data_IF_276667653411
#
_entry.id   IF_276667653411
#
_cell.length_a   1.000
_cell.length_b   1.000
_cell.length_c   1.000
_cell.angle_alpha   90.00
_cell.angle_beta   90.00
_cell.angle_gamma   90.00
#
_symmetry.space_group_name_H-M   'P 1'
#
loop_
_entity.id
_entity.type
_entity.pdbx_description
1 polymer ?
#
# COMPACT_ATOMS: atom_id res chain seq x y z
N UNK A 1 4.04 1.40 19.99
CA UNK A 1 3.53 0.01 20.20
C UNK A 1 2.07 0.45 19.73
N UNK A 2 1.47 -0.17 18.30
CA UNK A 2 0.47 -0.10 17.37
C UNK A 2 -0.34 -0.54 18.33
N UNK A 3 -1.50 0.43 18.57
CA UNK A 3 -2.77 -0.20 18.82
C UNK A 3 -3.33 -1.20 17.12
N UNK A 4 -3.70 -2.53 17.79
CA UNK A 4 -4.21 -3.53 17.12
C UNK A 4 -4.97 -2.31 16.00
N UNK A 5 -5.16 -2.31 15.03
CA UNK A 5 -6.44 -1.97 14.15
C UNK A 5 -7.42 -2.97 13.78
N UNK A 6 -8.41 -2.91 14.01
CA UNK A 6 -9.42 -3.87 13.34
C UNK A 6 -9.59 -4.10 11.92
N UNK A 7 -9.08 -3.48 11.51
CA UNK A 7 -8.27 -3.96 10.10
C UNK A 7 -6.87 -3.66 9.71
N UNK A 8 -5.83 -4.61 9.07
CA UNK A 8 -4.73 -4.33 8.62
C UNK A 8 -4.61 -4.40 6.67
N UNK A 9 -3.95 -4.04 5.69
CA UNK A 9 -4.16 -4.41 4.64
C UNK A 9 -3.09 -5.29 4.39
N UNK A 10 -3.24 -6.12 3.51
CA UNK A 10 -2.22 -7.11 3.25
C UNK A 10 -1.70 -6.49 1.71
N UNK A 11 -0.47 -7.05 1.19
CA UNK A 11 0.06 -6.67 0.41
C UNK A 11 -1.05 -6.90 -1.04
N UNK A 12 -0.88 -5.94 -1.69
CA UNK A 12 -1.47 -6.41 -3.27
C UNK A 12 -0.89 -7.35 -3.88
N UNK A 13 -1.68 -7.68 -5.01
CA UNK A 13 -1.57 -8.11 -6.07
C UNK A 13 -1.06 -7.59 -7.37
N UNK A 14 -0.11 -7.62 -7.72
CA UNK A 14 0.26 -6.93 -9.01
C UNK A 14 0.45 -7.99 -10.32
N UNK A 15 -0.35 -7.67 -11.51
CA UNK A 15 -0.78 -8.49 -12.24
C UNK A 15 0.64 -7.97 -13.72
N UNK A 16 1.53 -8.42 -13.39
CA UNK A 16 2.99 -8.08 -14.58
C UNK A 16 3.55 -8.80 -15.72
N UNK A 17 4.15 -7.88 -16.38
CA UNK A 17 3.91 -8.88 -17.52
C UNK A 17 5.95 -9.24 -17.92
N UNK A 18 6.25 -8.65 -17.75
CA UNK A 18 7.76 -8.90 -17.26
C UNK A 18 8.20 -9.20 -15.93
N UNK A 19 8.03 -10.52 -15.44
CA UNK A 19 8.56 -11.08 -13.65
C UNK A 19 9.88 -10.52 -13.33
N UNK A 20 10.78 -11.01 -14.52
CA UNK A 20 12.07 -11.05 -14.04
C UNK A 20 12.69 -9.81 -13.70
N UNK A 21 12.17 -8.42 -14.30
CA UNK A 21 12.29 -7.20 -14.35
C UNK A 21 11.52 -6.74 -13.18
N UNK A 22 10.51 -6.87 -12.86
CA UNK A 22 9.52 -6.10 -11.78
C UNK A 22 10.48 -7.20 -9.95
N UNK A 23 10.76 -8.34 -10.61
CA UNK A 23 11.43 -8.88 -9.30
C UNK A 23 12.43 -8.32 -8.91
N UNK A 24 13.27 -8.30 -9.96
CA UNK A 24 15.00 -7.53 -9.26
C UNK A 24 14.87 -5.97 -9.02
N UNK A 25 13.42 -5.40 -9.61
CA UNK A 25 12.98 -4.14 -9.05
C UNK A 25 12.88 -4.18 -7.39
N UNK A 26 11.88 -4.78 -7.08
CA UNK A 26 11.73 -4.87 -5.92
C UNK A 26 12.55 -5.43 -4.73
N UNK A 27 13.85 -6.30 -5.47
CA UNK A 27 14.82 -6.80 -4.85
C UNK A 27 16.02 -5.20 -4.18
N UNK A 28 16.05 -4.64 -4.99
CA UNK A 28 16.09 -3.29 -4.22
C UNK A 28 15.67 -2.65 -3.16
N UNK A 29 14.62 -3.31 -3.12
CA UNK A 29 13.95 -2.19 -1.32
C UNK A 29 14.19 -3.82 -0.45
N UNK A 30 15.11 -4.88 -0.71
CA UNK A 30 15.35 -5.77 0.09
C UNK A 30 13.93 -6.45 0.37
N UNK A 31 13.06 -6.87 -0.71
CA UNK A 31 12.48 -7.45 -0.79
C UNK A 31 12.74 -8.69 -1.58
N UNK A 32 12.52 -9.51 -0.63
CA UNK A 32 12.74 -10.98 -1.28
C UNK A 32 11.63 -12.44 -1.56
N UNK A 33 11.42 -13.00 -2.26
CA UNK A 33 10.43 -14.23 -2.66
C UNK A 33 10.91 -15.11 -1.53
N UNK A 34 9.50 -14.97 -0.49
CA UNK A 34 8.75 -15.98 0.19
C UNK A 34 8.04 -16.56 0.18
N UNK A 35 7.57 -17.22 -0.95
CA UNK A 35 7.08 -18.43 -1.56
C UNK A 35 6.81 -17.94 -3.01
N UNK A 36 6.73 -19.18 -3.70
CA UNK A 36 6.71 -18.65 -5.33
C UNK A 36 5.16 -19.96 -5.72
N UNK A 37 4.60 -20.03 -6.16
CA UNK A 37 3.19 -21.18 -6.11
C UNK A 37 2.28 -20.78 -7.91
N UNK A 38 1.77 -21.46 -7.95
CA UNK A 38 0.77 -21.29 -9.30
C UNK A 38 -0.79 -20.66 -8.55
N UNK A 39 -1.14 -19.74 -9.24
CA UNK A 39 -2.62 -19.22 -8.56
C UNK A 39 -3.87 -20.17 -9.58
N UNK A 40 -4.52 -19.96 -8.67
CA UNK A 40 -6.20 -21.15 -9.48
C UNK A 40 -6.23 -20.66 -10.66
N UNK A 41 -5.78 -19.58 -11.46
CA UNK A 41 -5.83 -19.18 -12.80
C UNK A 41 -4.72 -20.11 -13.97
N UNK A 42 -3.99 -20.43 -12.99
CA UNK A 42 -2.60 -21.12 -13.30
C UNK A 42 -1.42 -20.41 -13.87
N UNK A 43 -1.74 -19.02 -13.16
CA UNK A 43 -0.68 -17.62 -13.62
C UNK A 43 0.27 -18.52 -12.35
N UNK A 44 1.54 -18.30 -12.85
CA UNK A 44 2.94 -18.08 -11.30
C UNK A 44 2.72 -16.72 -10.73
N UNK A 45 2.63 -17.30 -9.58
CA UNK A 45 2.36 -16.48 -8.34
C UNK A 45 3.72 -16.20 -7.65
N UNK A 46 4.53 -14.68 -7.25
CA UNK A 46 5.48 -14.95 -6.17
C UNK A 46 4.98 -14.18 -5.30
N UNK A 47 5.18 -14.14 -4.01
CA UNK A 47 5.30 -13.44 -2.52
C UNK A 47 6.20 -13.11 -2.32
N UNK A 48 6.54 -11.52 -1.81
CA UNK A 48 7.25 -11.08 -1.58
C UNK A 48 7.27 -10.18 -0.65
N UNK A 49 8.59 -10.42 0.76
CA UNK A 49 8.48 -10.12 1.91
C UNK A 49 9.83 -10.01 2.53
N UNK A 50 9.90 -8.97 3.34
CA UNK A 50 11.30 -9.13 4.20
C UNK A 50 11.95 -10.15 4.93
N UNK A 51 13.53 -10.37 4.63
CA UNK A 51 13.83 -11.96 5.16
C UNK A 51 13.54 -11.72 6.46
N UNK A 52 12.32 -12.96 7.17
CA UNK A 52 12.30 -13.65 8.40
C UNK A 52 13.08 -14.93 8.41
N UNK A 53 13.76 -14.76 8.94
CA UNK A 53 14.59 -16.34 9.98
C UNK A 53 13.67 -17.41 9.97
N UNK A 54 13.11 -17.86 9.03
CA UNK A 54 11.90 -18.78 9.15
C UNK A 54 13.16 -20.30 9.30
N UNK A 55 12.38 -21.04 9.77
CA UNK A 55 12.89 -22.32 10.01
C UNK A 55 11.86 -22.42 9.18
N UNK A 56 12.73 -23.66 7.69
CA UNK A 56 11.55 -24.06 6.52
C UNK A 56 10.58 -24.89 7.20
N UNK A 57 9.42 -24.16 7.14
CA UNK A 57 8.25 -25.28 7.09
C UNK A 57 7.11 -23.94 8.26
N UNK A 58 7.95 -23.32 8.89
CA UNK A 58 7.26 -22.25 9.77
C UNK A 58 5.76 -21.70 8.81
N UNK A 59 4.97 -20.89 9.21
CA UNK A 59 4.03 -19.92 8.28
C UNK A 59 4.93 -18.94 8.69
N UNK A 60 5.32 -17.29 7.99
CA UNK A 60 5.56 -16.76 8.30
C UNK A 60 4.44 -15.96 8.89
N UNK A 61 4.71 -15.48 10.30
CA UNK A 61 3.50 -14.42 10.99
C UNK A 61 3.34 -13.30 10.02
N UNK A 62 4.04 -13.01 9.27
CA UNK A 62 4.16 -11.61 8.43
C UNK A 62 3.37 -11.68 7.09
N UNK A 63 2.48 -11.33 6.49
CA UNK A 63 1.70 -11.14 5.55
C UNK A 63 2.90 -10.62 4.24
N UNK A 64 2.90 -10.96 3.18
CA UNK A 64 4.00 -10.70 2.38
C UNK A 64 3.48 -9.05 1.78
N UNK A 65 4.21 -8.52 1.65
CA UNK A 65 4.35 -6.65 1.40
C UNK A 65 3.66 -6.40 0.12
N UNK A 66 3.82 -7.72 -1.11
CA UNK A 66 3.61 -7.61 -2.37
C UNK A 66 3.16 -9.28 -2.76
N UNK A 67 2.86 -9.58 -3.59
CA UNK A 67 2.63 -10.80 -4.43
C UNK A 67 2.64 -10.17 -6.05
N UNK A 68 3.75 -10.42 -6.83
CA UNK A 68 3.61 -10.30 -8.03
C UNK A 68 3.02 -12.04 -9.13
N UNK A 69 1.99 -11.83 -10.07
CA UNK A 69 1.44 -12.30 -10.65
C UNK A 69 1.52 -12.49 -12.45
N UNK A 70 2.31 -13.09 -12.57
CA UNK A 70 3.26 -13.34 -13.93
C UNK A 70 2.13 -13.27 -15.47
N UNK A 71 2.03 -12.76 -16.10
CA UNK A 71 1.26 -13.11 -16.97
C UNK A 71 1.76 -12.01 -18.62
N UNK A 72 2.71 -12.83 -19.40
CA UNK A 72 3.58 -12.21 -20.53
C UNK A 72 2.03 -11.96 -21.28
N UNK A 73 0.99 -12.16 -21.40
CA UNK A 73 -0.17 -11.77 -22.53
C UNK A 73 -0.64 -10.86 -21.98
N UNK A 74 -0.74 -10.50 -20.66
CA UNK A 74 -1.64 -8.69 -20.12
C UNK A 74 -1.15 -7.66 -21.13
N UNK A 75 -2.74 -6.99 -20.77
CA UNK A 75 -2.25 -5.44 -21.62
C UNK A 75 -2.31 -4.75 -20.81
N UNK A 76 -0.87 -3.37 -21.29
CA UNK A 76 -1.18 -2.17 -20.15
C UNK A 76 -2.28 -1.33 -20.21
N UNK A 77 -2.99 -0.93 -19.30
CA UNK A 77 -3.93 -0.31 -19.09
C UNK A 77 -3.58 1.17 -20.15
N UNK A 78 -5.07 2.00 -20.26
CA UNK A 78 -5.04 3.28 -20.34
C UNK A 78 -4.39 4.44 -18.90
N UNK A 79 -3.92 5.34 -19.31
CA UNK A 79 -3.39 6.30 -18.54
C UNK A 79 -4.95 6.83 -17.67
N UNK A 80 -6.18 6.26 -18.44
CA UNK A 80 -7.08 6.84 -18.00
C UNK A 80 -8.31 6.15 -17.44
N UNK A 81 -7.19 4.55 -17.36
CA UNK A 81 -8.14 3.78 -16.84
C UNK A 81 -8.20 3.82 -14.92
N UNK A 82 -9.32 2.98 -14.48
CA UNK A 82 -9.44 3.17 -13.05
C UNK A 82 -8.38 1.97 -12.81
N UNK A 83 -8.09 1.76 -11.16
CA UNK A 83 -7.04 0.86 -11.17
C UNK A 83 -5.66 1.86 -9.82
N UNK A 84 -4.97 1.15 -9.70
CA UNK A 84 -3.86 1.82 -8.69
C UNK A 84 -3.19 2.57 -8.89
N UNK A 85 -3.29 3.50 -8.31
CA UNK A 85 -2.77 5.05 -8.47
C UNK A 85 -0.78 4.83 -7.27
N UNK A 86 -0.97 4.23 -6.39
CA UNK A 86 -0.22 3.62 -5.49
C UNK A 86 -0.45 2.60 -4.13
N UNK A 87 0.03 1.65 -4.01
CA UNK A 87 0.26 1.12 -2.84
C UNK A 87 1.42 2.00 -1.76
N UNK A 88 0.91 1.67 -0.45
CA UNK A 88 1.99 1.97 0.83
C UNK A 88 2.57 1.55 1.49
N UNK A 89 3.81 1.81 1.56
CA UNK A 89 4.53 0.65 2.14
C UNK A 89 4.83 2.13 3.67
N UNK A 90 4.75 1.58 4.81
CA UNK A 90 4.96 2.27 6.05
C UNK A 90 6.11 1.94 6.82
N UNK A 91 6.55 2.65 7.22
CA UNK A 91 7.99 2.19 7.82
C UNK A 91 8.03 2.21 8.98
N UNK A 92 8.63 1.84 9.80
CA UNK A 92 8.57 1.39 11.12
C UNK A 92 8.42 3.15 12.21
N UNK A 93 9.39 3.42 11.98
CA UNK A 93 10.44 5.01 12.29
C UNK A 93 10.51 5.76 11.16
N UNK A 94 11.28 7.00 11.16
CA UNK A 94 11.42 7.89 10.48
C UNK A 94 13.11 7.83 10.13
N UNK A 95 13.65 7.05 10.99
CA UNK A 95 14.78 7.04 10.60
C UNK A 95 15.25 5.83 9.39
N UNK A 96 14.35 5.11 9.40
CA UNK A 96 13.88 3.74 8.57
C UNK A 96 13.61 4.74 7.27
N UNK A 97 12.90 5.27 7.27
CA UNK A 97 12.05 6.33 5.86
C UNK A 97 13.57 6.98 5.22
N UNK A 98 14.31 7.32 6.32
CA UNK A 98 15.97 8.29 5.56
C UNK A 98 17.01 6.78 5.23
N UNK A 99 16.89 6.07 5.72
CA UNK A 99 17.62 5.27 5.20
C UNK A 99 17.41 4.55 4.35
N UNK A 100 16.18 4.12 3.99
CA UNK A 100 15.19 3.88 2.54
C UNK A 100 15.74 4.56 1.25
N UNK A 101 15.89 5.86 1.39
CA UNK A 101 15.79 7.29 0.69
C UNK A 101 17.03 7.09 0.35
N UNK A 102 18.34 7.30 1.21
CA UNK A 102 19.82 7.11 0.82
C UNK A 102 19.75 5.69 0.24
N UNK A 103 19.06 4.53 0.71
CA UNK A 103 19.88 3.32 0.44
C UNK A 103 19.05 3.12 -1.61
N UNK A 104 18.10 3.59 -1.46
CA UNK A 104 17.32 3.39 -3.03
C UNK A 104 17.95 4.52 -4.17
N UNK A 105 18.30 5.57 -3.41
CA UNK A 105 19.13 6.82 -4.31
C UNK A 105 20.45 6.19 -4.67
N UNK A 106 21.11 5.97 -3.65
CA UNK A 106 22.31 5.08 -4.19
C UNK A 106 22.71 3.83 -5.06
N UNK A 107 21.44 3.01 -5.26
CA UNK A 107 20.96 2.03 -6.11
C UNK A 107 20.75 2.46 -7.47
N UNK A 108 20.35 3.86 -7.48
CA UNK A 108 19.61 4.51 -8.88
C UNK A 108 18.48 4.69 -9.18
N UNK A 109 17.35 4.27 -7.96
CA UNK A 109 16.28 4.93 -8.58
C UNK A 109 15.80 5.98 -8.31
N UNK A 110 14.52 6.43 -9.23
CA UNK A 110 14.33 7.27 -9.65
C UNK A 110 13.24 7.50 -8.57
N UNK A 111 13.50 9.06 -8.02
CA UNK A 111 11.50 8.88 -7.28
C UNK A 111 11.03 10.18 -7.94
N UNK A 112 10.00 10.34 -7.70
CA UNK A 112 9.17 10.49 -8.75
C UNK A 112 7.85 12.17 -7.95
N UNK A 113 8.20 11.82 -6.52
CA UNK A 113 7.77 12.88 -5.86
C UNK A 113 8.24 12.85 -4.29
N UNK A 114 8.19 13.86 -3.90
CA UNK A 114 8.57 13.73 -2.35
C UNK A 114 6.87 14.98 -1.52
N UNK A 115 6.51 14.18 0.04
CA UNK A 115 5.64 15.11 0.53
C UNK A 115 5.87 14.93 1.52
N UNK A 116 5.63 16.16 2.30
CA UNK A 116 5.21 16.40 4.07
C UNK A 116 3.23 16.35 4.38
N UNK A 117 2.57 15.40 4.53
CA UNK A 117 1.39 15.47 4.11
C UNK A 117 0.57 16.25 6.17
N UNK A 118 1.62 16.67 6.95
CA UNK A 118 1.38 16.89 8.07
C UNK A 118 0.79 15.63 9.15
N UNK A 119 0.42 14.86 8.41
CA UNK A 119 0.15 13.57 9.15
C UNK A 119 1.46 12.59 8.84
N UNK A 120 2.39 12.68 8.04
CA UNK A 120 3.09 11.66 7.11
C UNK A 120 4.18 12.37 6.14
N UNK A 121 5.52 11.56 6.26
CA UNK A 121 6.20 12.31 5.61
C UNK A 121 6.68 11.19 4.17
N UNK A 122 6.58 11.25 2.98
CA UNK A 122 6.53 10.25 1.95
C UNK A 122 7.67 10.48 0.80
N UNK A 123 7.81 9.10 0.26
CA UNK A 123 8.74 9.29 -1.16
C UNK A 123 7.64 8.38 -1.74
N UNK A 124 7.93 9.16 -3.27
CA UNK A 124 6.97 8.56 -4.42
C UNK A 124 7.82 7.75 -5.21
N UNK A 125 7.67 7.02 -5.99
CA UNK A 125 8.32 5.77 -6.67
C UNK A 125 7.11 5.13 -7.73
N UNK A 126 7.47 4.41 -8.85
CA UNK A 126 7.00 4.05 -9.97
C UNK A 126 8.22 2.69 -10.03
N UNK A 127 7.26 1.66 -10.19
CA UNK A 127 8.15 0.07 -10.85
C UNK A 127 7.94 0.47 -12.32
N UNK A 128 8.98 -0.90 -12.93
CA UNK A 128 9.15 -0.36 -14.44
C UNK A 128 7.73 -0.62 -15.32
N UNK A 129 6.31 -1.50 -14.52
CA UNK A 129 5.47 -1.33 -15.35
C UNK A 129 4.96 0.14 -15.11
N UNK A 130 5.16 0.85 -14.05
CA UNK A 130 3.79 2.17 -14.04
C UNK A 130 3.04 2.05 -12.45
N UNK A 131 3.39 1.39 -11.84
CA UNK A 131 2.63 1.08 -10.69
C UNK A 131 2.91 1.97 -9.72
N UNK A 132 2.36 2.75 -8.99
CA UNK A 132 2.78 3.61 -7.97
C UNK A 132 2.92 3.08 -6.99
N UNK A 133 4.28 3.33 -5.90
CA UNK A 133 4.79 3.03 -4.92
C UNK A 133 5.09 4.21 -3.77
N UNK A 134 4.04 4.51 -2.70
CA UNK A 134 4.76 5.31 -1.79
C UNK A 134 5.28 4.49 -0.66
N UNK A 135 6.43 5.04 -0.27
CA UNK A 135 7.15 4.80 1.07
C UNK A 135 7.06 5.97 2.06
N UNK A 136 6.49 5.73 3.40
CA UNK A 136 6.25 6.56 4.04
C UNK A 136 6.31 6.30 5.77
N UNK A 137 6.51 7.38 6.24
CA UNK A 137 6.40 7.38 7.94
C UNK A 137 5.62 8.19 8.72
N UNK A 138 4.36 7.83 9.37
CA UNK A 138 3.41 8.49 10.45
C UNK A 138 4.31 9.73 10.89
N UNK A 139 3.54 11.06 11.10
CA UNK A 139 3.96 12.09 12.14
C UNK A 139 3.32 10.97 13.60
N UNK A 140 3.54 11.16 14.54
CA UNK A 140 2.80 10.85 15.88
C UNK A 140 1.53 11.79 16.12
N UNK A 141 0.67 10.50 16.21
CA UNK A 141 -0.56 10.80 16.40
C UNK A 141 -1.13 11.98 17.03
N UNK A 142 -0.59 12.18 17.86
CA UNK A 142 -0.68 13.45 18.94
C UNK A 142 -0.19 14.96 18.26
N UNK A 143 0.64 15.03 17.41
CA UNK A 143 1.02 16.02 16.33
C UNK A 143 -0.60 16.14 15.42
N UNK A 144 -1.21 15.23 14.80
CA UNK A 144 -2.36 15.10 14.03
C UNK A 144 -3.12 16.62 14.19
N UNK A 145 -3.52 17.23 13.68
CA UNK A 145 -4.58 18.68 13.88
C UNK A 145 -5.76 18.20 13.27
N UNK A 146 -6.86 18.36 13.91
CA UNK A 146 -8.28 18.26 13.28
C UNK A 146 -8.84 19.45 12.98
N UNK A 147 -10.42 19.32 12.11
CA UNK A 147 -10.90 21.12 12.11
C UNK A 147 -11.94 20.44 13.13
N UNK A 148 -13.19 21.75 12.69
CA UNK A 148 -13.91 21.95 13.57
C UNK A 148 -15.03 20.59 13.61
N UNK A 149 -14.72 20.22 12.50
CA UNK A 149 -15.95 18.71 12.20
C UNK A 149 -15.66 17.20 13.02
N UNK A 150 -14.12 17.86 13.07
CA UNK A 150 -13.30 16.27 13.80
C UNK A 150 -12.26 15.62 12.26
N UNK A 151 -12.38 15.85 11.28
CA UNK A 151 -11.44 15.70 10.05
C UNK A 151 -10.08 16.16 10.01
N UNK A 152 -9.49 14.70 9.84
CA UNK A 152 -7.87 14.81 10.15
C UNK A 152 -7.56 16.28 8.72
N UNK A 153 -6.78 17.14 9.71
CA UNK A 153 -5.89 17.95 8.07
C UNK A 153 -4.90 17.29 8.01
N UNK A 154 -4.77 17.16 6.45
CA UNK A 154 -3.82 16.85 5.37
C UNK A 154 -3.79 18.34 4.50
N UNK A 155 -2.51 17.95 4.13
CA UNK A 155 -1.86 19.12 2.73
C UNK A 155 -0.85 18.19 2.18
N UNK A 156 -0.05 19.14 1.57
CA UNK A 156 1.15 18.75 -0.12
C UNK A 156 1.95 19.39 0.25
N UNK A 157 3.38 19.66 1.29
CA UNK A 157 4.18 20.33 1.54
C UNK A 157 5.28 19.41 0.84
N UNK A 158 6.65 20.62 0.60
CA UNK A 158 7.53 20.15 0.24
C UNK A 158 8.28 19.72 1.77
N UNK A 159 8.93 18.35 1.64
CA UNK A 159 9.57 17.40 2.31
C UNK A 159 11.01 18.14 2.52
N UNK A 160 10.96 18.46 4.19
CA UNK A 160 12.78 18.76 4.51
C UNK A 160 13.52 18.07 4.83
N UNK A 161 14.27 17.58 3.73
CA UNK A 161 15.15 16.68 3.68
C UNK A 161 16.20 16.84 4.52
N UNK A 162 16.68 17.85 4.94
CA UNK A 162 17.98 18.52 5.90
C UNK A 162 17.36 18.13 7.97
N UNK A 163 16.23 18.06 7.58
CA UNK A 163 15.53 16.75 8.79
C UNK A 163 15.23 15.59 9.02
N UNK A 164 14.64 15.21 7.67
CA UNK A 164 14.72 13.82 7.78
C UNK A 164 16.30 13.30 7.47
N UNK A 165 16.93 14.00 7.06
CA UNK A 165 18.60 12.97 7.11
C UNK A 165 19.03 13.36 8.20
N UNK A 166 18.88 14.19 9.11
CA UNK A 166 19.22 14.19 10.32
C UNK A 166 18.88 13.03 11.25
N UNK A 167 18.08 12.62 10.55
CA UNK A 167 17.61 10.77 12.20
C UNK A 167 18.77 9.81 12.13
N UNK A 168 19.52 9.78 10.99
CA UNK A 168 20.71 9.20 10.26
C UNK A 168 22.14 9.42 11.16
N UNK A 169 21.92 10.85 12.03
CA UNK A 169 23.23 11.07 12.56
C UNK A 169 22.62 11.38 14.14
N UNK A 170 21.44 11.86 14.30
CA UNK A 170 21.46 11.99 15.94
C UNK A 170 21.83 10.89 16.81
N UNK A 171 21.79 9.50 16.42
CA UNK A 171 22.54 8.38 17.11
C UNK A 171 23.81 7.91 17.35
N UNK A 172 24.04 8.42 16.86
CA UNK A 172 25.95 8.45 16.74
C UNK A 172 26.83 9.36 17.33
N UNK A 173 26.87 9.76 18.85
CA UNK A 173 27.68 10.59 18.98
C UNK A 173 29.38 9.95 18.65
N UNK A 174 29.63 9.52 18.50
CA UNK A 174 30.93 8.79 17.92
C UNK A 174 31.73 8.52 16.70
N UNK A 175 31.24 9.32 15.54
CA UNK A 175 31.64 9.03 14.28
C UNK A 175 32.21 9.75 13.32
N UNK A 176 33.65 10.21 13.57
CA UNK A 176 34.10 11.02 12.46
C UNK A 176 34.38 10.54 11.08
N UNK A 177 34.28 11.22 10.35
CA UNK A 177 33.83 11.56 8.90
C UNK A 177 35.07 9.98 7.83
N UNK A 178 34.69 9.43 8.05
CA UNK A 178 35.29 8.07 7.45
C UNK A 178 34.29 6.73 7.79
N UNK A 179 33.74 6.72 6.13
CA UNK A 179 33.15 5.34 5.82
C UNK A 179 31.58 5.32 6.40
N UNK A 180 30.42 5.55 5.65
CA UNK A 180 29.24 5.36 6.04
C UNK A 180 28.46 4.67 6.87
N UNK A 181 28.16 5.58 7.85
CA UNK A 181 27.74 4.39 9.04
C UNK A 181 25.94 3.67 8.21
N UNK A 182 25.62 3.43 7.13
CA UNK A 182 24.88 2.91 6.70
C UNK A 182 25.85 1.41 6.31
N UNK A 183 25.84 0.56 7.28
CA UNK A 183 26.01 -1.30 6.77
C UNK A 183 24.95 -1.62 6.12
N UNK A 184 25.49 -1.85 5.22
CA UNK A 184 25.05 -3.10 3.89
C UNK A 184 23.90 -3.79 4.10
N UNK A 185 23.20 -3.18 5.27
CA UNK A 185 21.68 -3.83 5.64
C UNK A 185 20.90 -3.52 4.89
N UNK A 186 20.20 -4.40 3.92
CA UNK A 186 19.13 -4.56 3.45
C UNK A 186 17.71 -4.32 3.67
N UNK A 187 18.17 -4.33 5.25
CA UNK A 187 16.76 -4.30 6.25
C UNK A 187 15.95 -2.87 6.46
N UNK A 188 16.49 -2.01 5.87
CA UNK A 188 16.17 -0.61 6.32
C UNK A 188 14.44 -0.63 6.45
N UNK A 189 13.84 -1.49 5.80
CA UNK A 189 12.58 -1.68 5.49
C UNK A 189 11.62 -2.87 6.54
N UNK A 190 12.83 -3.56 7.49
CA UNK A 190 12.25 -4.75 7.95
C UNK A 190 11.49 -3.95 8.88
N UNK A 191 10.07 -4.90 9.28
CA UNK A 191 8.97 -4.69 10.03
C UNK A 191 7.75 -3.19 9.60
N UNK A 192 8.49 -2.92 7.80
CA UNK A 192 7.65 -2.05 7.33
C UNK A 192 6.08 -3.13 7.22
N UNK A 193 4.82 -2.08 6.89
CA UNK A 193 3.81 -3.04 6.63
C UNK A 193 3.24 -2.48 5.73
N UNK A 194 1.92 -3.07 4.98
CA UNK A 194 1.32 -2.27 3.82
C UNK A 194 0.59 -1.14 5.00
N UNK A 195 0.51 0.52 4.89
CA UNK A 195 -0.11 1.29 5.33
C UNK A 195 -1.70 1.59 4.61
N UNK A 196 -1.18 1.85 3.49
CA UNK A 196 -2.76 2.33 2.73
C UNK A 196 -2.59 1.98 1.14
N UNK A 197 -3.87 1.83 0.46
CA UNK A 197 -3.87 1.71 -0.91
C UNK A 197 -4.84 2.72 -1.63
N UNK A 198 -3.84 3.70 -2.67
CA UNK A 198 -4.78 4.85 -3.31
C UNK A 198 -5.28 4.53 -4.41
N UNK A 199 -6.06 4.29 -4.67
CA UNK A 199 -6.67 4.22 -6.21
C UNK A 199 -7.51 5.35 -7.03
N UNK A 200 -6.89 5.36 -8.06
CA UNK A 200 -7.73 5.94 -9.57
C UNK A 200 -9.22 5.55 -9.77
N UNK A 201 -10.33 6.29 -10.05
CA UNK A 201 -11.82 5.78 -9.84
C UNK A 201 -12.04 6.49 -10.96
N UNK A 202 -13.01 5.86 -11.66
CA UNK A 202 -14.12 7.13 -13.12
C UNK A 202 -14.78 8.17 -12.15
N UNK A 203 -15.37 7.66 -11.19
CA UNK A 203 -16.70 8.37 -10.21
C UNK A 203 -16.38 8.37 -9.51
N UNK A 204 -15.58 9.52 -8.37
CA UNK A 204 -15.25 10.24 -7.22
C UNK A 204 -16.48 9.61 -6.24
N UNK A 205 -17.66 9.86 -6.52
CA UNK A 205 -18.64 9.85 -5.70
C UNK A 205 -19.15 8.53 -5.10
N UNK A 206 -19.59 7.94 -6.61
CA UNK A 206 -20.08 6.47 -6.83
C UNK A 206 -19.25 5.50 -5.76
N UNK A 207 -17.65 6.07 -6.10
CA UNK A 207 -16.71 4.70 -5.34
C UNK A 207 -16.69 5.30 -4.11
N UNK A 208 -16.68 6.53 -3.21
CA UNK A 208 -16.76 7.18 -2.26
C UNK A 208 -17.99 6.23 -1.30
N UNK A 209 -19.25 6.25 -2.13
CA UNK A 209 -20.29 5.94 -1.66
C UNK A 209 -20.38 4.11 -1.30
N UNK A 210 -19.97 3.55 -2.23
CA UNK A 210 -19.39 2.08 -2.27
C UNK A 210 -18.62 1.92 -0.92
N UNK A 211 -17.11 2.40 -0.93
CA UNK A 211 -16.49 2.34 0.63
C UNK A 211 -16.90 2.79 1.75
N UNK A 212 -17.01 3.88 1.66
CA UNK A 212 -18.42 4.37 2.88
C UNK A 212 -19.41 3.67 3.42
N UNK A 213 -20.42 3.85 2.52
CA UNK A 213 -21.90 3.18 2.70
C UNK A 213 -21.86 1.61 2.30
N UNK A 214 -21.23 1.12 2.25
CA UNK A 214 -21.07 -0.31 1.82
C UNK A 214 -20.28 -1.30 2.76
N UNK A 215 -19.09 -0.34 2.51
CA UNK A 215 -18.08 -0.97 3.29
C UNK A 215 -17.69 -0.62 5.12
N UNK A 216 -17.74 0.66 5.28
CA UNK A 216 -18.20 1.34 6.20
C UNK A 216 -16.74 1.80 7.04
N UNK A 217 -16.37 2.16 5.84
CA UNK A 217 -15.19 3.00 5.93
C UNK A 217 -15.49 4.24 6.29
N UNK A 218 -14.93 5.32 7.47
CA UNK A 218 -15.45 6.64 7.91
C UNK A 218 -14.66 7.48 6.50
N UNK A 219 -15.14 8.44 6.28
CA UNK A 219 -14.74 9.54 4.88
C UNK A 219 -14.03 10.74 6.42
N UNK A 220 -12.68 10.35 6.22
CA UNK A 220 -11.74 11.20 7.31
C UNK A 220 -11.48 12.22 6.85
N UNK A 221 -11.33 12.93 4.81
CA UNK A 221 -10.86 14.11 4.42
C UNK A 221 -12.02 13.89 2.81
N UNK A 222 -12.08 14.71 2.74
CA UNK A 222 -11.86 15.11 0.59
C UNK A 222 -11.28 16.31 0.45
N UNK A 223 -10.97 16.01 -0.76
CA UNK A 223 -10.15 17.20 -1.36
C UNK A 223 -10.42 17.57 -3.00
N UNK A 224 -10.41 18.63 -3.82
CA UNK A 224 -10.35 18.11 -5.21
C UNK A 224 -10.03 17.55 -5.92
N UNK A 225 -11.17 16.22 -6.22
CA UNK A 225 -10.92 15.03 -6.65
C UNK A 225 -10.45 13.69 -6.64
N UNK A 226 -10.58 14.09 -4.81
CA UNK A 226 -10.11 13.16 -4.04
C UNK A 226 -11.03 12.47 -2.52
N UNK A 227 -10.85 11.54 -1.98
CA UNK A 227 -11.16 10.78 -1.03
C UNK A 227 -10.66 10.72 -0.17
N UNK A 228 -10.38 10.39 1.31
CA UNK A 228 -9.49 9.36 2.31
C UNK A 228 -10.66 9.07 2.77
N UNK A 229 -10.85 7.63 3.16
CA UNK A 229 -11.31 6.87 3.95
C UNK A 229 -10.30 6.34 4.81
N UNK A 230 -10.73 5.49 6.28
CA UNK A 230 -10.00 4.65 7.24
C UNK A 230 -11.19 4.27 7.79
N UNK A 231 -10.74 3.49 9.10
CA UNK A 231 -11.28 2.37 9.92
C UNK A 231 -10.69 2.91 11.27
N UNK A 232 -11.55 3.36 12.61
CA UNK A 232 -10.72 3.68 13.51
C UNK A 232 -9.70 4.96 13.70
N UNK A 233 -10.31 6.24 12.61
CA UNK A 233 -9.58 7.55 13.06
C UNK A 233 -8.52 7.61 12.67
N UNK A 234 -7.14 6.40 11.96
CA UNK A 234 -6.43 6.82 11.12
C UNK A 234 -7.06 7.86 10.07
N UNK A 235 -5.50 8.13 9.30
CA UNK A 235 -5.35 9.75 8.61
C UNK A 235 -6.28 8.81 6.94
N UNK A 236 -5.67 7.32 6.51
CA UNK A 236 -6.36 6.80 5.58
C UNK A 236 -5.57 5.43 5.75
N UNK A 237 -6.97 4.48 5.42
CA UNK A 237 -6.74 3.31 4.96
C UNK A 237 -6.51 2.78 3.27
N UNK A 238 -7.64 3.45 2.91
CA UNK A 238 -8.10 3.54 1.70
C UNK A 238 -7.92 5.15 0.76
N UNK A 239 -7.25 5.72 -0.01
CA UNK A 239 -7.63 6.99 -0.49
C UNK A 239 -8.34 6.55 -2.11
N UNK A 240 -9.06 7.59 -2.69
CA UNK A 240 -9.59 7.63 -3.88
C UNK A 240 -9.33 8.61 -4.93
N UNK A 241 -8.98 8.57 -6.10
CA UNK A 241 -8.79 10.15 -7.00
C UNK A 241 -9.48 9.85 -8.15
N UNK A 242 -9.78 10.61 -8.92
CA UNK A 242 -9.95 10.80 -10.19
C UNK A 242 -9.50 11.89 -11.06
N UNK A 243 -7.89 12.08 -10.76
CA UNK A 243 -7.59 13.38 -11.17
C UNK A 243 -6.89 13.02 -12.48
N UNK A 244 -6.78 11.73 -12.93
CA UNK A 244 -6.39 11.02 -14.14
C UNK A 244 -7.79 10.41 -14.91
N UNK A 245 -8.55 9.72 -14.19
CA UNK A 245 -9.25 9.07 -14.49
C UNK A 245 -10.82 9.36 -14.15
N UNK A 246 -10.86 10.51 -14.52
CA UNK A 246 -12.63 11.00 -14.41
C UNK A 246 -13.14 10.79 -15.32
N UNK A 247 -14.42 10.43 -15.43
CA UNK A 247 -14.76 9.54 -16.56
C UNK A 247 -14.39 8.96 -17.54
N UNK A 248 -13.68 8.20 -17.21
CA UNK A 248 -12.67 7.59 -18.00
C UNK A 248 -12.84 5.48 -18.18
N UNK A 249 -12.08 5.20 -17.98
CA UNK A 249 -12.33 3.39 -18.61
C UNK A 249 -12.35 2.87 -16.58
N UNK A 250 -13.68 1.83 -16.31
CA UNK A 250 -13.19 0.97 -15.50
C UNK A 250 -12.21 0.10 -15.89
N UNK A 251 -11.21 -0.17 -14.75
CA UNK A 251 -10.72 -1.42 -14.80
C UNK A 251 -10.90 -2.54 -15.83
N UNK A 252 -10.29 -3.43 -16.25
CA UNK A 252 -10.61 -4.49 -17.37
C UNK A 252 -9.62 -5.88 -16.91
N UNK A 253 -9.72 -6.91 -16.88
CA UNK A 253 -9.41 -7.89 -16.63
C UNK A 253 -8.16 -8.10 -17.39
N UNK A 254 -7.56 -9.06 -17.16
CA UNK A 254 -5.94 -8.76 -18.20
C UNK A 254 -5.35 -8.27 -18.43
N UNK A 255 -5.82 -6.96 -17.77
CA UNK A 255 -4.88 -5.60 -17.46
C UNK A 255 -3.59 -5.90 -16.85
N UNK A 256 -2.60 -5.35 -16.90
CA UNK A 256 -1.46 -4.95 -16.23
C UNK A 256 -1.50 -4.17 -14.88
N UNK A 257 -0.83 -4.16 -14.27
CA UNK A 257 -1.42 -3.28 -12.49
C UNK A 257 -2.10 -4.16 -11.44
N UNK A 258 -2.91 -3.37 -10.92
CA UNK A 258 -3.78 -4.46 -9.21
C UNK A 258 -4.63 -5.10 -9.80
N UNK A 259 -4.44 -6.14 -9.36
CA UNK A 259 -5.21 -7.17 -9.98
C UNK A 259 -6.36 -7.73 -8.20
N UNK A 260 -5.66 -7.07 -7.40
CA UNK A 260 -6.52 -7.66 -6.35
C UNK A 260 -5.60 -6.69 -4.73
N UNK A 261 -6.03 -6.24 -4.03
CA UNK A 261 -5.79 -6.14 -2.82
C UNK A 261 -6.62 -6.39 -1.54
N UNK A 262 -6.22 -6.81 0.11
CA UNK A 262 -6.59 -7.59 0.42
C UNK A 262 -7.05 -6.74 1.97
N UNK A 263 -7.95 -6.89 2.56
CA UNK A 263 -8.37 -5.78 3.68
C UNK A 263 -8.67 -7.36 4.59
N UNK A 264 -7.76 -7.55 5.73
CA UNK A 264 -7.84 -8.37 6.56
C UNK A 264 -8.45 -7.91 7.85
N UNK A 265 -9.24 -8.22 8.52
CA UNK A 265 -10.02 -8.02 9.37
C UNK A 265 -9.69 -8.82 11.28
N UNK A 266 -9.04 -8.28 12.14
CA UNK A 266 -8.46 -8.74 12.80
C UNK A 266 -9.89 -9.40 14.00
N UNK A 267 -10.87 -8.99 13.71
CA UNK A 267 -12.07 -9.24 14.67
C UNK A 267 -13.23 -9.74 13.77
N UNK A 268 -13.60 -10.68 14.24
CA UNK A 268 -14.88 -11.16 13.74
C UNK A 268 -16.44 -10.48 13.83
N UNK A 269 -16.55 -9.70 14.85
CA UNK A 269 -17.62 -8.86 14.98
C UNK A 269 -17.77 -7.40 13.92
N UNK A 270 -16.44 -7.15 14.11
CA UNK A 270 -16.72 -6.12 12.96
C UNK A 270 -16.54 -6.74 11.20
N UNK A 271 -16.25 -8.04 10.91
CA UNK A 271 -16.18 -8.40 9.73
C UNK A 271 -17.66 -8.93 9.12
N UNK A 272 -18.58 -9.60 10.49
CA UNK A 272 -19.87 -9.60 10.50
C UNK A 272 -20.91 -8.98 10.32
N UNK A 273 -20.38 -7.57 10.93
CA UNK A 273 -21.43 -6.82 10.88
C UNK A 273 -21.48 -6.34 9.11
N UNK A 274 -20.07 -6.20 8.74
CA UNK A 274 -20.11 -6.18 6.75
C UNK A 274 -20.66 -6.72 6.10
N UNK A 275 -20.84 -8.03 6.32
CA UNK A 275 -21.41 -9.03 5.57
C UNK A 275 -23.04 -8.42 4.94
N UNK A 276 -23.66 -8.17 5.47
CA UNK A 276 -25.02 -8.01 5.27
C UNK A 276 -25.34 -6.65 4.66
N UNK A 277 -24.32 -5.59 4.68
CA UNK A 277 -24.32 -4.26 3.78
C UNK A 277 -23.69 -4.82 2.07
N UNK A 278 -22.86 -6.02 2.22
CA UNK A 278 -22.51 -5.96 0.93
C UNK A 278 -23.42 -6.33 -0.25
N UNK A 279 -23.71 -5.80 -1.30
CA UNK A 279 -24.90 -5.97 -2.47
C UNK A 279 -24.14 -7.84 -2.98
N UNK A 280 -25.35 -8.56 -3.35
CA UNK A 280 -25.12 -10.01 -3.83
C UNK A 280 -24.68 -9.68 -5.23
N UNK A 281 -24.71 -8.58 -5.82
CA UNK A 281 -24.00 -8.34 -7.22
C UNK A 281 -22.09 -7.95 -7.01
N UNK A 282 -22.04 -7.79 -6.31
CA UNK A 282 -20.62 -7.21 -5.73
C UNK A 282 -19.93 -8.43 -4.83
N UNK A 283 -20.76 -9.55 -4.69
CA UNK A 283 -19.91 -10.51 -4.10
C UNK A 283 -19.80 -11.62 -4.94
N UNK A 284 -18.19 -12.11 -4.75
CA UNK A 284 -18.05 -13.34 -5.48
C UNK A 284 -17.34 -14.33 -3.92
N UNK A 285 -17.84 -15.50 -4.35
CA UNK A 285 -17.06 -16.63 -2.65
C UNK A 285 -16.12 -16.96 -3.33
N UNK A 286 -14.75 -17.02 -3.35
CA UNK A 286 -13.69 -17.90 -3.30
C UNK A 286 -13.80 -19.08 -2.12
N UNK A 287 -12.98 -19.80 -2.26
CA UNK A 287 -12.76 -21.11 -1.40
C UNK A 287 -12.66 -20.69 0.27
N UNK A 288 -12.11 -19.53 0.20
CA UNK A 288 -12.13 -18.65 1.72
C UNK A 288 -11.87 -17.49 1.85
N UNK A 289 -12.38 -16.81 0.96
CA UNK A 289 -12.33 -15.27 1.35
C UNK A 289 -13.83 -14.59 0.30
N UNK A 290 -14.15 -13.79 0.53
CA UNK A 290 -15.01 -13.01 0.09
C UNK A 290 -14.55 -11.70 -0.63
N UNK A 291 -14.60 -11.66 -1.96
CA UNK A 291 -14.36 -10.84 -2.70
C UNK A 291 -15.54 -10.12 -3.14
N UNK A 292 -15.15 -8.84 -3.34
CA UNK A 292 -15.88 -7.56 -3.45
C UNK A 292 -15.21 -6.86 -4.57
N UNK A 293 -15.93 -6.44 -5.64
CA UNK A 293 -15.88 -5.90 -6.86
C UNK A 293 -16.56 -4.14 -6.55
N UNK A 294 -15.74 -3.08 -6.66
CA UNK A 294 -15.99 -1.88 -6.93
C UNK A 294 -17.01 -1.64 -8.29
N UNK A 295 -17.07 -0.18 -8.35
CA UNK A 295 -17.94 0.61 -9.22
C UNK A 295 -16.97 -0.11 -10.87
N UNK A 296 -15.66 0.21 -10.44
CA UNK A 296 -14.82 0.86 -11.19
C UNK A 296 -13.88 -1.19 -11.77
N UNK A 297 -14.74 -1.55 -11.67
CA UNK A 297 -14.28 -3.49 -11.32
C UNK A 297 -12.67 -4.15 -10.65
N UNK A 298 -12.39 -2.76 -9.60
CA UNK A 298 -11.53 -3.17 -8.67
C UNK A 298 -11.69 -4.19 -7.72
N UNK A 299 -11.18 -5.34 -7.91
CA UNK A 299 -11.32 -6.74 -6.90
C UNK A 299 -10.39 -6.01 -5.01
N UNK A 300 -11.30 -6.22 -4.23
CA UNK A 300 -10.93 -6.50 -2.93
C UNK A 300 -11.23 -7.56 -2.01
N UNK A 301 -9.80 -8.63 -1.35
CA UNK A 301 -10.68 -9.88 -1.06
C UNK A 301 -10.75 -9.14 0.74
N UNK A 302 -12.33 -10.03 1.25
CA UNK A 302 -12.12 -9.74 2.69
C UNK A 302 -11.85 -10.86 3.19
N UNK A 303 -11.22 -10.83 4.34
CA UNK A 303 -10.59 -11.83 5.24
C UNK A 303 -10.73 -11.86 6.57
N UNK A 304 -10.94 -13.03 7.59
CA UNK A 304 -11.15 -12.96 8.88
C UNK A 304 -10.63 -13.87 9.36
N UNK A 305 -9.43 -13.39 10.86
CA UNK A 305 -9.35 -14.83 11.27
C UNK A 305 -9.76 -15.45 11.99
N UNK A 306 -9.55 -16.99 11.66
CA UNK A 306 -10.69 -17.86 12.89
C UNK A 306 -11.40 -17.96 11.66
N UNK A 307 -11.40 -18.06 10.24
CA UNK A 307 -13.04 -19.02 9.40
C UNK A 307 -12.51 -20.37 9.46
#
# INVERSE_FOLDING_TARGET
MQMYSQIRLEGPILRVIDLDVELAYYQKFGLIPIRRFLGENGHEMIELGFDVNTTPGSQSDNPPILTLMHDSSASRPSHRSAGLFHFAILTPDRESLAATFVSLEKQGIQFVGFADHLVSESLYLQDPENNGIEIYCDRPRELWQFDEYGHVQMDTLALNFQSLLSELYSNNDDMIMNESPIKESMAFLRGAIIGHMHLKVTNLAASTDFYHEMLGFDLMQTMPGASFLSIEGYHHRLALNTWRSRAGISHKEGESGLEQFTVHFTDRASYKRLLPRISKSSLHTAINNIIVTDPDGIKMALVCDGQ
#
